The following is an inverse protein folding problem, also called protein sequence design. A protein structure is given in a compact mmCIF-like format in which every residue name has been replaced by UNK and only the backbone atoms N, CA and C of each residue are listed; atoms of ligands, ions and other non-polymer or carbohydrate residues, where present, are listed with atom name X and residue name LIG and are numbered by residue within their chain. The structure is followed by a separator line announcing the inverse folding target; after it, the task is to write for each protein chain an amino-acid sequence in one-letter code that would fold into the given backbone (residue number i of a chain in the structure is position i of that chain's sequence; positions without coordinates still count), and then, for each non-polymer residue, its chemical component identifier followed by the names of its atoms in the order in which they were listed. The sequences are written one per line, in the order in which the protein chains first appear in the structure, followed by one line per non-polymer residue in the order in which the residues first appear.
data_IF_822487188368
#
_entry.id   IF_822487188368
#
_cell.length_a   1.000
_cell.length_b   1.000
_cell.length_c   1.000
_cell.angle_alpha   90.00
_cell.angle_beta   90.00
_cell.angle_gamma   90.00
#
_symmetry.space_group_name_H-M   'P 1'
#
loop_
_entity.id
_entity.type
_entity.pdbx_description
1 polymer ?
#
# COMPACT_ATOMS: atom_id res chain seq x y z
N UNK A 1 -3.37 -33.30 -10.14
CA UNK A 1 -3.25 -32.21 -9.29
C UNK A 1 -3.51 -31.50 -10.15
N UNK A 2 -3.91 -30.50 -8.84
CA UNK A 2 -4.65 -28.74 -8.82
C UNK A 2 -3.36 -27.71 -8.64
N UNK A 3 -2.37 -28.12 -7.85
CA UNK A 3 -1.09 -27.05 -7.05
C UNK A 3 -1.69 -26.51 -6.01
N UNK A 4 -2.99 -27.54 -5.21
CA UNK A 4 -3.36 -27.32 -3.73
C UNK A 4 -3.44 -27.87 -2.73
N UNK A 5 -2.33 -29.13 -3.12
CA UNK A 5 -2.32 -30.14 -2.37
C UNK A 5 -1.02 -30.01 -0.94
N UNK A 6 -0.75 -28.62 -1.35
CA UNK A 6 0.33 -27.89 -0.13
C UNK A 6 -1.20 -26.68 -0.04
N UNK A 7 -1.28 -27.41 1.57
CA UNK A 7 -2.10 -26.63 2.56
C UNK A 7 -1.63 -25.35 3.30
N UNK A 8 -0.52 -25.82 3.61
CA UNK A 8 0.45 -24.75 4.94
C UNK A 8 2.20 -24.49 4.01
N UNK A 9 1.78 -23.86 2.73
CA UNK A 9 3.07 -23.77 1.76
C UNK A 9 4.11 -23.01 2.98
N UNK A 10 3.33 -21.70 3.84
CA UNK A 10 4.79 -20.68 4.44
C UNK A 10 5.70 -21.70 5.62
N UNK A 11 4.94 -22.37 6.01
CA UNK A 11 5.37 -23.27 7.17
C UNK A 11 5.94 -24.58 6.46
N UNK A 12 5.91 -24.99 5.39
CA UNK A 12 6.29 -26.08 5.10
C UNK A 12 7.92 -25.26 4.34
N UNK A 13 7.94 -24.06 3.91
CA UNK A 13 8.82 -23.31 3.13
C UNK A 13 9.97 -23.02 4.19
N UNK A 14 9.66 -22.58 5.93
CA UNK A 14 10.10 -22.70 7.23
C UNK A 14 11.06 -23.77 6.99
N UNK A 15 10.00 -25.17 7.12
CA UNK A 15 10.80 -26.15 6.91
C UNK A 15 12.14 -26.95 5.82
N UNK A 16 13.32 -25.97 5.90
CA UNK A 16 14.09 -26.61 4.72
C UNK A 16 14.44 -27.83 4.25
N UNK A 17 13.52 -28.91 5.05
CA UNK A 17 13.44 -30.13 4.33
C UNK A 17 12.04 -30.93 3.96
N UNK A 18 11.19 -30.27 4.08
CA UNK A 18 10.27 -30.57 3.66
C UNK A 18 9.89 -32.28 3.15
N UNK A 19 9.61 -32.72 3.61
CA UNK A 19 9.31 -33.99 2.05
C UNK A 19 7.96 -33.92 1.28
N UNK A 20 7.35 -33.60 1.67
CA UNK A 20 6.33 -32.80 0.87
C UNK A 20 6.27 -32.52 -0.29
N UNK A 21 7.27 -31.10 -0.04
CA UNK A 21 7.68 -30.08 -0.91
C UNK A 21 8.43 -31.10 -2.07
N UNK A 22 9.31 -31.77 -1.60
CA UNK A 22 9.90 -32.65 -2.41
C UNK A 22 9.10 -34.05 -3.13
N UNK A 23 8.15 -34.40 -2.51
CA UNK A 23 7.25 -35.35 -2.95
C UNK A 23 6.05 -34.76 -4.56
N UNK A 24 5.55 -33.67 -4.37
CA UNK A 24 4.80 -32.33 -4.65
C UNK A 24 5.88 -32.30 -5.82
N UNK A 25 6.89 -31.77 -5.72
CA UNK A 25 7.59 -31.01 -6.71
C UNK A 25 8.29 -32.28 -8.03
N UNK A 26 8.24 -33.78 -7.78
CA UNK A 26 8.23 -34.80 -8.22
C UNK A 26 7.28 -34.97 -9.25
N UNK A 27 5.73 -34.72 -9.09
CA UNK A 27 4.79 -34.95 -9.75
C UNK A 27 3.95 -33.80 -10.07
N UNK A 28 4.17 -32.63 -9.92
CA UNK A 28 3.68 -31.24 -10.17
C UNK A 28 4.48 -30.68 -10.97
N UNK A 29 5.01 -30.79 -12.22
CA UNK A 29 5.74 -30.54 -12.97
C UNK A 29 5.11 -28.74 -13.19
N UNK A 30 4.38 -28.09 -12.99
CA UNK A 30 3.85 -26.92 -12.67
C UNK A 30 4.19 -25.59 -11.59
N UNK A 31 5.35 -26.52 -10.85
CA UNK A 31 6.10 -25.92 -9.32
C UNK A 31 7.64 -25.97 -9.81
N UNK A 32 8.00 -24.92 -8.36
CA UNK A 32 9.94 -25.27 -8.87
C UNK A 32 9.95 -24.50 -7.12
N UNK A 33 11.31 -24.74 -6.74
CA UNK A 33 11.87 -24.43 -5.90
C UNK A 33 13.14 -23.17 -6.17
N UNK A 34 13.69 -22.51 -5.21
CA UNK A 34 15.00 -22.35 -4.97
C UNK A 34 15.95 -23.60 -4.38
N UNK A 35 17.17 -23.15 -4.57
CA UNK A 35 18.16 -24.15 -4.17
C UNK A 35 17.90 -24.12 -2.14
N UNK A 36 17.61 -23.33 -1.62
CA UNK A 36 17.67 -23.06 -0.42
C UNK A 36 16.64 -22.82 0.13
N UNK A 37 15.42 -24.07 -0.58
CA UNK A 37 14.34 -23.98 -0.02
C UNK A 37 13.06 -22.80 0.08
N UNK A 38 14.04 -21.41 0.33
CA UNK A 38 12.93 -20.17 1.10
C UNK A 38 12.22 -19.76 -0.23
N UNK A 39 12.27 -20.10 -1.76
CA UNK A 39 11.43 -19.06 -2.19
C UNK A 39 10.73 -20.96 -3.51
N UNK A 40 9.21 -20.62 -3.46
CA UNK A 40 8.75 -21.40 -4.50
C UNK A 40 7.50 -20.82 -5.15
N UNK A 41 7.64 -21.18 -6.69
CA UNK A 41 6.83 -20.89 -7.61
C UNK A 41 5.68 -21.89 -7.99
N UNK A 42 4.41 -21.68 -8.36
CA UNK A 42 3.53 -22.67 -8.88
C UNK A 42 2.49 -21.90 -9.58
N UNK A 43 2.25 -22.41 -11.28
CA UNK A 43 1.03 -22.25 -11.78
C UNK A 43 -0.20 -23.10 -11.65
N UNK A 44 -1.33 -22.69 -11.34
CA UNK A 44 -2.42 -22.94 -10.36
C UNK A 44 -3.82 -22.39 -10.99
N UNK A 45 -4.51 -22.84 -11.01
CA UNK A 45 -5.78 -21.85 -10.80
C UNK A 45 -6.05 -21.14 -9.68
N UNK A 46 -6.24 -19.82 -9.87
CA UNK A 46 -6.59 -18.92 -8.12
C UNK A 46 -8.11 -18.40 -8.57
N UNK A 47 -8.43 -17.83 -7.92
CA UNK A 47 -10.09 -17.39 -7.47
C UNK A 47 -9.25 -15.72 -7.13
N UNK A 48 -9.20 -14.60 -7.40
CA UNK A 48 -8.45 -13.39 -6.84
C UNK A 48 -9.55 -12.69 -5.35
N UNK A 49 -11.02 -13.11 -5.51
CA UNK A 49 -11.67 -12.25 -4.53
C UNK A 49 -11.53 -12.75 -3.45
N UNK A 50 -11.91 -14.48 -3.80
CA UNK A 50 -11.68 -15.65 -2.32
C UNK A 50 -10.57 -16.08 -2.04
N UNK A 51 -9.29 -15.42 -2.94
CA UNK A 51 -8.14 -15.66 -2.26
C UNK A 51 -8.35 -17.69 -2.01
N UNK A 52 -8.71 -18.43 -2.86
CA UNK A 52 -9.25 -19.83 -2.76
C UNK A 52 -9.42 -20.72 -3.82
N UNK A 53 -9.13 -22.11 -3.35
CA UNK A 53 -8.87 -22.92 -4.74
C UNK A 53 -10.02 -23.59 -5.04
N UNK A 54 -9.78 -23.87 -6.38
CA UNK A 54 -10.92 -24.02 -7.71
C UNK A 54 -12.07 -25.45 -7.22
N UNK A 55 -12.37 -25.86 -6.26
CA UNK A 55 -12.49 -27.31 -5.89
C UNK A 55 -13.52 -27.04 -4.82
N UNK A 56 -14.44 -26.02 -4.36
CA UNK A 56 -15.17 -25.59 -3.64
C UNK A 56 -16.38 -25.74 -4.36
N UNK A 57 -17.43 -26.33 -3.78
CA UNK A 57 -18.36 -26.63 -4.31
C UNK A 57 -19.57 -25.42 -4.16
N UNK A 58 -19.43 -24.81 -3.41
CA UNK A 58 -19.76 -23.81 -2.88
C UNK A 58 -20.34 -22.79 -4.28
N UNK A 59 -18.69 -22.37 -4.98
CA UNK A 59 -18.99 -21.69 -5.75
C UNK A 59 -18.22 -21.81 -7.22
N UNK A 60 -19.21 -22.76 -7.80
CA UNK A 60 -19.23 -22.38 -9.12
C UNK A 60 -19.25 -21.64 -9.92
N UNK A 61 -17.88 -21.15 -10.87
CA UNK A 61 -17.70 -19.99 -11.64
C UNK A 61 -16.66 -20.14 -12.19
N UNK A 62 -16.89 -19.57 -13.82
CA UNK A 62 -15.70 -18.80 -14.60
C UNK A 62 -15.01 -18.12 -14.12
N UNK A 63 -14.80 -17.45 -12.58
CA UNK A 63 -14.22 -16.94 -12.47
C UNK A 63 -12.61 -17.27 -12.13
N UNK A 64 -12.24 -18.20 -12.10
CA UNK A 64 -10.60 -19.24 -11.57
C UNK A 64 -9.61 -18.71 -12.63
N UNK A 65 -8.85 -18.16 -12.22
CA UNK A 65 -7.68 -17.59 -13.44
C UNK A 65 -6.61 -18.30 -13.54
N UNK A 66 -5.85 -18.74 -14.56
CA UNK A 66 -4.63 -18.80 -14.28
C UNK A 66 -3.79 -18.25 -13.79
N UNK A 67 -2.91 -18.36 -13.03
CA UNK A 67 -1.67 -17.79 -12.07
C UNK A 67 -0.45 -18.24 -12.32
N UNK A 68 0.17 -17.58 -11.95
CA UNK A 68 1.83 -17.90 -11.00
C UNK A 68 1.75 -17.32 -9.36
N UNK A 69 1.84 -18.11 -8.91
CA UNK A 69 1.58 -17.92 -7.13
C UNK A 69 3.36 -17.79 -6.81
N UNK A 70 3.60 -16.62 -6.03
CA UNK A 70 5.42 -16.74 -5.87
C UNK A 70 5.64 -16.54 -4.71
N UNK A 71 6.04 -17.56 -3.98
CA UNK A 71 5.86 -17.56 -2.28
C UNK A 71 7.46 -17.40 -1.83
N UNK A 72 6.89 -16.89 -0.80
CA UNK A 72 8.52 -16.32 0.20
C UNK A 72 8.21 -16.86 1.59
N UNK A 73 8.96 -17.28 2.56
CA UNK A 73 8.58 -17.57 4.05
C UNK A 73 7.93 -15.78 4.75
N UNK A 74 7.93 -14.84 4.33
CA UNK A 74 7.14 -13.30 4.57
C UNK A 74 6.12 -13.32 3.40
N UNK A 75 5.94 -13.34 2.37
CA UNK A 75 5.24 -12.89 0.89
C UNK A 75 4.56 -14.06 0.21
N UNK A 76 3.44 -13.76 -0.20
CA UNK A 76 2.63 -14.38 -0.89
C UNK A 76 2.55 -13.49 -2.11
N UNK A 77 2.52 -13.31 -3.67
CA UNK A 77 1.78 -12.86 -4.62
C UNK A 77 1.45 -13.71 -5.74
N UNK A 78 0.49 -12.85 -6.38
CA UNK A 78 -0.16 -13.57 -7.57
C UNK A 78 -0.21 -13.38 -8.94
N UNK A 79 0.18 -13.24 -10.09
CA UNK A 79 0.58 -13.26 -11.56
C UNK A 79 -0.71 -13.30 -12.37
N UNK A 80 -1.44 -12.74 -12.49
CA UNK A 80 -1.85 -13.39 -13.75
C UNK A 80 -1.76 -14.16 -14.62
N UNK A 81 -2.08 -14.74 -15.32
CA UNK A 81 -1.45 -15.43 -16.38
C UNK A 81 -2.21 -15.49 -17.67
N UNK A 82 -2.01 -15.60 -19.00
CA UNK A 82 -3.27 -16.23 -19.92
C UNK A 82 -3.94 -17.59 -19.95
N UNK A 83 -4.79 -17.71 -20.25
CA UNK A 83 -5.29 -19.18 -20.46
C UNK A 83 -4.76 -20.19 -21.42
N UNK A 84 -3.34 -20.56 -21.33
CA UNK A 84 -2.56 -21.84 -21.91
C UNK A 84 -2.83 -23.05 -21.11
N UNK A 85 -1.87 -23.96 -22.20
CA UNK A 85 -1.35 -24.95 -21.97
C UNK A 85 -0.18 -25.13 -21.29
N UNK A 86 0.06 -24.68 -19.65
CA UNK A 86 1.61 -24.50 -19.29
C UNK A 86 2.08 -26.14 -19.11
N UNK A 87 3.25 -26.35 -19.21
CA UNK A 87 3.53 -27.80 -19.26
C UNK A 87 4.68 -27.65 -18.18
N UNK A 88 5.35 -26.67 -17.95
CA UNK A 88 6.28 -26.67 -16.72
C UNK A 88 6.53 -25.18 -16.16
N UNK A 89 7.69 -24.81 -14.97
CA UNK A 89 8.13 -23.88 -14.44
C UNK A 89 9.34 -23.79 -14.12
N UNK A 90 10.03 -23.37 -14.09
CA UNK A 90 11.88 -23.12 -13.53
C UNK A 90 11.87 -21.70 -13.12
N UNK A 91 13.21 -22.39 -12.13
CA UNK A 91 13.54 -20.91 -11.72
C UNK A 91 15.28 -21.54 -12.29
N UNK A 92 16.20 -19.98 -12.63
CA UNK A 92 17.50 -20.24 -12.92
C UNK A 92 17.94 -19.24 -12.44
N UNK A 93 19.35 -19.29 -11.27
CA UNK A 93 20.13 -17.88 -11.10
C UNK A 93 20.18 -16.88 -12.24
N UNK A 94 20.41 -15.74 -11.84
CA UNK A 94 20.72 -14.95 -12.96
C UNK A 94 20.68 -13.68 -11.99
N UNK A 95 21.99 -13.38 -12.12
CA UNK A 95 22.73 -11.92 -11.53
C UNK A 95 22.83 -10.76 -12.23
N UNK A 96 21.74 -10.38 -13.19
CA UNK A 96 21.31 -9.25 -13.77
C UNK A 96 19.87 -8.92 -13.08
N UNK A 97 18.61 -9.81 -13.23
CA UNK A 97 18.02 -10.50 -12.24
C UNK A 97 17.68 -10.61 -10.99
N UNK A 98 18.22 -9.75 -9.64
CA UNK A 98 18.72 -10.72 -8.83
C UNK A 98 16.81 -11.01 -8.08
N UNK A 99 16.15 -12.40 -7.21
CA UNK A 99 17.85 -13.11 -7.53
C UNK A 99 17.56 -14.22 -8.17
N UNK A 100 16.83 -14.39 -9.04
CA UNK A 100 16.36 -15.66 -10.18
C UNK A 100 15.72 -14.97 -11.78
N UNK A 101 15.81 -15.46 -12.86
CA UNK A 101 14.64 -15.69 -14.15
C UNK A 101 13.99 -16.90 -14.14
N UNK A 102 12.96 -16.51 -14.08
CA UNK A 102 11.91 -17.52 -13.89
C UNK A 102 11.66 -18.05 -15.59
N UNK A 103 11.46 -19.17 -16.23
CA UNK A 103 11.42 -19.42 -17.53
C UNK A 103 9.81 -20.51 -16.88
N UNK A 104 9.08 -20.07 -18.21
CA UNK A 104 7.99 -20.23 -17.90
C UNK A 104 7.43 -21.46 -19.71
N UNK A 105 6.77 -22.50 -18.78
CA UNK A 105 6.75 -23.19 -20.53
C UNK A 105 5.22 -23.60 -20.99
N UNK A 106 4.61 -23.05 -21.82
CA UNK A 106 3.30 -23.72 -22.10
C UNK A 106 3.72 -24.57 -23.73
N UNK A 107 2.48 -25.03 -24.00
CA UNK A 107 2.83 -26.21 -25.34
C UNK A 107 3.56 -25.20 -26.46
N UNK A 108 2.84 -24.23 -26.55
CA UNK A 108 3.04 -23.12 -28.16
C UNK A 108 4.32 -22.02 -27.90
N UNK A 109 4.51 -21.54 -26.46
CA UNK A 109 5.59 -21.14 -26.12
C UNK A 109 6.27 -21.35 -24.94
N UNK A 110 7.52 -20.43 -25.17
CA UNK A 110 8.18 -20.43 -23.56
C UNK A 110 8.82 -19.02 -23.37
N UNK A 111 8.75 -18.14 -22.29
CA UNK A 111 9.13 -17.32 -21.72
C UNK A 111 9.97 -17.06 -20.76
N UNK A 112 10.71 -16.28 -20.47
CA UNK A 112 12.11 -15.89 -19.18
C UNK A 112 11.50 -14.52 -19.08
N UNK A 113 11.20 -14.29 -17.78
CA UNK A 113 10.86 -13.50 -17.34
C UNK A 113 11.64 -13.08 -15.48
N UNK A 114 11.19 -12.47 -14.68
CA UNK A 114 11.69 -12.14 -13.52
C UNK A 114 10.78 -11.27 -12.84
N UNK A 115 10.87 -11.20 -11.52
CA UNK A 115 9.70 -10.81 -10.43
C UNK A 115 9.08 -9.34 -10.83
N UNK A 116 9.98 -8.90 -10.85
CA UNK A 116 9.98 -7.37 -11.31
C UNK A 116 9.25 -7.00 -12.48
N UNK A 117 9.71 -7.61 -13.56
CA UNK A 117 8.81 -7.88 -14.76
C UNK A 117 7.37 -8.05 -14.57
N UNK A 118 7.13 -9.36 -14.09
CA UNK A 118 6.22 -9.91 -13.69
C UNK A 118 5.37 -8.99 -13.11
N UNK A 119 5.96 -8.10 -11.97
CA UNK A 119 5.55 -7.08 -11.18
C UNK A 119 4.71 -5.95 -11.89
N UNK A 120 5.80 -5.26 -12.71
CA UNK A 120 5.47 -4.40 -13.68
C UNK A 120 3.98 -4.54 -15.06
N UNK A 121 4.15 -6.08 -15.94
CA UNK A 121 3.19 -6.10 -16.37
C UNK A 121 1.96 -6.82 -16.03
N UNK A 122 2.11 -7.43 -15.17
CA UNK A 122 1.20 -9.01 -15.08
C UNK A 122 0.85 -8.69 -13.47
N UNK A 123 1.14 -7.97 -12.27
CA UNK A 123 0.72 -7.51 -11.07
C UNK A 123 -1.15 -7.25 -10.88
N UNK A 124 -1.68 -6.97 -10.03
CA UNK A 124 -2.86 -6.31 -9.64
C UNK A 124 -4.53 -7.16 -10.20
N UNK A 125 -4.29 -7.94 -11.15
CA UNK A 125 -5.65 -8.80 -11.01
C UNK A 125 -6.19 -7.38 -11.84
N UNK A 126 -5.66 -6.72 -12.40
CA UNK A 126 -6.57 -5.82 -13.77
C UNK A 126 -7.11 -6.38 -14.31
N UNK A 127 -8.44 -5.72 -14.61
CA UNK A 127 -9.22 -6.35 -15.60
C UNK A 127 -8.70 -5.89 -17.03
N UNK A 128 -8.16 -7.06 -17.62
CA UNK A 128 -7.90 -7.79 -19.06
C UNK A 128 -8.53 -8.42 -19.69
N UNK A 129 -8.65 -8.57 -21.06
CA UNK A 129 -8.95 -9.49 -21.91
C UNK A 129 -7.62 -10.55 -22.27
N UNK A 130 -8.29 -11.55 -22.24
CA UNK A 130 -7.48 -12.62 -22.46
C UNK A 130 -6.14 -12.77 -23.64
N UNK A 131 -6.66 -11.58 -24.90
CA UNK A 131 -5.84 -11.34 -25.78
C UNK A 131 -5.28 -10.20 -25.62
N UNK A 132 -5.49 -9.05 -24.01
CA UNK A 132 -3.81 -8.41 -23.92
C UNK A 132 -3.09 -8.98 -22.69
N UNK A 133 -3.80 -10.44 -21.98
CA UNK A 133 -2.91 -10.98 -21.30
C UNK A 133 -1.96 -12.04 -22.14
N UNK A 134 -2.46 -13.10 -23.31
CA UNK A 134 -1.57 -13.18 -24.52
C UNK A 134 -0.24 -12.50 -24.54
N UNK A 135 -0.46 -11.27 -25.33
CA UNK A 135 -0.17 -9.84 -25.50
C UNK A 135 1.00 -9.50 -25.05
N UNK A 136 0.80 -9.64 -23.48
CA UNK A 136 1.85 -8.95 -22.31
C UNK A 136 2.48 -10.20 -21.79
N UNK A 137 2.01 -11.87 -21.94
CA UNK A 137 2.78 -12.59 -21.52
C UNK A 137 4.01 -12.78 -22.95
N UNK A 138 3.52 -12.83 -23.98
CA UNK A 138 4.38 -12.86 -25.43
C UNK A 138 5.23 -11.96 -25.30
N UNK A 139 5.58 -10.87 -24.85
CA UNK A 139 6.68 -10.06 -25.13
C UNK A 139 7.42 -9.73 -23.35
N UNK A 140 6.91 -10.48 -22.44
CA UNK A 140 8.16 -11.01 -21.14
C UNK A 140 9.88 -11.85 -22.09
N UNK A 141 10.68 -10.60 -21.70
CA UNK A 141 11.92 -10.93 -21.85
C UNK A 141 12.90 -11.28 -21.23
N UNK A 142 12.35 -10.96 -19.92
CA UNK A 142 13.27 -11.09 -18.43
C UNK A 142 14.29 -9.54 -18.39
N UNK A 143 13.32 -8.60 -18.80
CA UNK A 143 13.34 -7.15 -18.30
C UNK A 143 13.89 -6.89 -17.08
N UNK A 144 14.89 -6.39 -17.12
CA UNK A 144 15.66 -5.90 -15.35
C UNK A 144 14.74 -4.32 -15.89
N UNK A 145 14.06 -4.08 -15.15
CA UNK A 145 13.56 -2.73 -15.42
C UNK A 145 14.55 -1.41 -14.29
N UNK A 146 14.94 -0.81 -15.81
CA UNK A 146 15.58 0.14 -15.04
C UNK A 146 15.11 0.89 -13.94
N UNK A 147 15.90 1.00 -12.59
CA UNK A 147 15.40 1.91 -11.83
C UNK A 147 15.97 3.36 -11.90
N UNK A 148 15.12 3.59 -11.89
CA UNK A 148 15.64 5.18 -11.80
C UNK A 148 15.92 5.66 -10.97
N UNK A 149 18.05 5.64 -10.99
CA UNK A 149 18.56 6.34 -10.12
C UNK A 149 18.17 7.57 -9.36
N UNK A 150 17.45 7.55 -8.39
CA UNK A 150 16.92 8.51 -7.68
C UNK A 150 17.99 9.79 -7.60
N UNK A 151 17.28 11.08 -8.41
CA UNK A 151 19.14 12.25 -8.43
C UNK A 151 18.79 12.27 -7.07
N UNK A 152 20.55 12.78 -6.79
CA UNK A 152 20.65 12.51 -5.70
C UNK A 152 20.66 13.93 -4.98
N UNK A 153 20.06 14.30 -3.72
CA UNK A 153 19.47 15.37 -3.02
C UNK A 153 20.62 16.32 -3.01
N UNK A 154 21.03 17.59 -3.39
CA UNK A 154 22.12 18.00 -3.07
C UNK A 154 21.61 19.39 -1.62
N UNK A 155 20.56 19.55 -1.80
CA UNK A 155 20.42 20.69 -0.53
C UNK A 155 20.38 20.38 0.79
N UNK A 156 20.53 21.28 1.73
CA UNK A 156 20.04 21.13 3.16
C UNK A 156 18.99 22.18 3.70
N UNK A 157 18.64 22.49 3.21
CA UNK A 157 17.34 23.33 2.97
C UNK A 157 16.78 23.90 1.78
N UNK A 158 15.25 23.40 1.60
CA UNK A 158 14.02 24.10 0.91
C UNK A 158 13.26 25.42 1.20
N UNK A 159 12.58 26.12 0.61
CA UNK A 159 12.08 27.68 1.09
C UNK A 159 10.46 26.74 0.58
N UNK A 160 9.44 27.28 0.95
CA UNK A 160 8.33 27.56 0.87
C UNK A 160 7.75 28.79 1.45
N UNK A 161 7.03 29.06 0.48
CA UNK A 161 6.46 30.44 0.94
C UNK A 161 5.10 30.60 1.61
N UNK A 162 4.72 29.63 1.70
CA UNK A 162 3.67 29.62 3.04
C UNK A 162 4.30 29.48 4.36
N UNK A 163 4.72 28.52 4.76
CA UNK A 163 5.75 28.32 6.33
C UNK A 163 7.44 28.77 6.14
N UNK A 164 8.31 29.23 5.04
CA UNK A 164 8.96 29.68 4.71
C UNK A 164 10.80 28.57 5.14
N UNK A 165 11.48 28.26 5.78
CA UNK A 165 12.69 27.63 5.57
C UNK A 165 12.44 26.18 6.35
N UNK A 166 12.63 24.79 5.58
CA UNK A 166 12.42 23.88 6.23
C UNK A 166 14.03 23.45 5.69
N UNK A 167 14.41 22.80 6.70
CA UNK A 167 15.88 22.10 6.99
C UNK A 167 15.83 20.24 6.77
N UNK A 168 16.66 19.90 5.93
CA UNK A 168 16.54 18.34 5.82
C UNK A 168 16.93 17.75 7.13
N UNK A 169 16.02 16.42 7.01
CA UNK A 169 16.04 15.85 8.68
C UNK A 169 17.24 14.59 8.88
N UNK A 170 16.73 13.74 9.36
CA UNK A 170 16.94 12.26 9.80
C UNK A 170 16.69 11.52 8.70
N UNK A 171 16.06 11.44 7.21
CA UNK A 171 15.90 11.09 6.05
C UNK A 171 16.08 12.12 5.08
N UNK A 172 17.08 11.65 4.26
CA UNK A 172 17.10 12.25 2.84
C UNK A 172 16.51 13.31 1.95
N UNK A 173 14.82 12.56 2.23
CA UNK A 173 13.66 13.22 1.35
C UNK A 173 12.93 13.85 2.46
N UNK A 174 13.31 14.24 3.85
CA UNK A 174 12.61 14.70 4.69
C UNK A 174 13.22 15.90 4.38
N UNK A 175 12.24 16.84 5.19
CA UNK A 175 12.53 18.53 5.24
C UNK A 175 11.68 18.80 6.17
N UNK A 176 11.61 19.74 7.92
CA UNK A 176 10.92 19.95 8.80
C UNK A 176 11.17 21.52 8.65
N UNK A 177 9.99 21.94 9.17
CA UNK A 177 10.11 23.34 9.21
C UNK A 177 10.25 23.69 10.99
N UNK A 178 10.86 25.19 10.99
CA UNK A 178 10.43 25.83 12.44
C UNK A 178 9.05 25.45 12.96
N UNK A 179 8.94 26.19 14.26
CA UNK A 179 7.65 26.17 14.65
C UNK A 179 6.64 26.83 14.37
N UNK A 180 5.24 26.51 13.90
CA UNK A 180 4.30 27.44 12.96
C UNK A 180 3.11 27.55 14.20
N UNK A 181 2.48 28.08 14.31
CA UNK A 181 1.44 28.67 15.48
C UNK A 181 0.34 28.06 14.24
N UNK A 182 -0.44 27.04 14.45
CA UNK A 182 -1.62 26.57 13.69
C UNK A 182 -3.24 26.65 14.27
N UNK A 183 -3.64 28.08 13.33
CA UNK A 183 -4.92 28.18 13.82
C UNK A 183 -5.94 27.27 14.10
N UNK A 184 -6.43 26.20 13.68
CA UNK A 184 -6.93 25.37 13.22
C UNK A 184 -6.68 24.61 15.05
N UNK A 185 -5.90 24.47 15.69
CA UNK A 185 -5.31 24.03 16.62
C UNK A 185 -5.23 24.95 17.93
N UNK A 186 -6.04 25.99 17.66
CA UNK A 186 -5.70 27.23 18.72
C UNK A 186 -4.69 28.45 18.61
N UNK A 187 -4.17 27.88 17.76
CA UNK A 187 -2.79 28.52 17.61
C UNK A 187 -1.33 28.12 18.15
N UNK A 188 -1.75 26.80 18.52
CA UNK A 188 -0.21 25.50 19.05
C UNK A 188 0.73 25.38 18.25
N UNK A 189 1.58 25.59 18.57
CA UNK A 189 2.96 25.25 17.42
C UNK A 189 2.85 24.00 17.17
N UNK A 190 3.43 24.13 16.08
CA UNK A 190 3.81 22.45 15.60
C UNK A 190 4.90 22.64 14.20
N UNK A 191 5.47 21.56 14.02
CA UNK A 191 6.23 21.51 13.11
C UNK A 191 5.47 20.83 11.86
N UNK A 192 6.03 21.06 10.77
CA UNK A 192 5.62 20.75 9.80
C UNK A 192 6.57 19.88 8.41
N UNK A 193 6.28 18.46 7.85
CA UNK A 193 7.42 17.79 7.54
C UNK A 193 6.99 17.57 6.13
N UNK A 194 7.77 18.09 5.34
CA UNK A 194 7.64 17.33 4.03
C UNK A 194 8.31 15.81 3.68
N UNK A 195 7.53 14.59 3.25
CA UNK A 195 8.26 13.54 3.06
C UNK A 195 7.90 12.72 1.85
N UNK A 196 8.85 11.91 1.64
CA UNK A 196 9.19 11.68 0.41
C UNK A 196 9.61 12.82 -0.72
N UNK A 197 10.12 14.06 -0.44
CA UNK A 197 10.36 14.76 -1.50
C UNK A 197 11.76 14.83 -1.93
N UNK A 198 11.37 15.05 -2.95
CA UNK A 198 13.02 14.93 -3.75
C UNK A 198 13.20 16.40 -4.76
N UNK A 199 13.93 17.77 -3.93
CA UNK A 199 13.99 18.73 -5.37
C UNK A 199 14.39 18.91 -6.51
N UNK A 200 15.26 17.86 -6.79
CA UNK A 200 15.78 17.86 -8.01
C UNK A 200 15.03 17.32 -9.04
N UNK A 201 13.95 15.99 -8.71
CA UNK A 201 13.20 15.29 -8.98
C UNK A 201 12.03 16.17 -8.98
N UNK A 202 10.94 16.45 -8.42
CA UNK A 202 10.07 17.13 -7.99
C UNK A 202 10.02 18.96 -8.35
N UNK A 203 10.17 19.36 -9.06
CA UNK A 203 10.27 21.02 -9.11
C UNK A 203 8.79 21.51 -8.90
N UNK A 204 7.39 20.85 -8.88
CA UNK A 204 6.32 21.18 -8.84
C UNK A 204 5.63 21.13 -7.27
N UNK A 205 6.36 20.54 -6.17
CA UNK A 205 5.95 20.24 -5.14
C UNK A 205 5.77 21.27 -4.03
N UNK A 206 6.35 22.12 -4.15
CA UNK A 206 6.82 23.12 -3.44
C UNK A 206 5.78 24.30 -3.58
N UNK A 207 5.11 24.58 -4.95
CA UNK A 207 4.15 25.55 -5.25
C UNK A 207 3.09 24.79 -4.64
N UNK A 208 2.71 22.89 -4.92
CA UNK A 208 1.18 22.76 -4.83
C UNK A 208 1.61 22.59 -3.09
N UNK A 209 1.82 21.94 -2.61
CA UNK A 209 2.42 22.43 -1.14
C UNK A 209 2.14 23.55 -0.83
N UNK A 210 3.25 24.95 -0.99
CA UNK A 210 2.24 26.77 -0.64
C UNK A 210 0.65 26.35 -0.92
N UNK A 211 0.03 26.50 -1.59
CA UNK A 211 -1.08 26.15 -2.71
C UNK A 211 -1.87 25.75 -0.95
N UNK A 212 -1.76 24.56 -0.92
CA UNK A 212 -2.45 23.36 0.47
C UNK A 212 -2.01 23.85 1.86
N UNK A 213 -0.63 24.52 1.89
CA UNK A 213 -0.54 24.66 3.23
C UNK A 213 -1.31 26.74 3.64
N UNK A 214 -1.30 27.43 2.72
CA UNK A 214 -2.05 28.68 2.51
C UNK A 214 -3.12 28.24 3.09
N UNK A 215 -4.38 27.55 2.46
CA UNK A 215 -5.62 27.11 2.54
C UNK A 215 -5.45 26.54 3.78
N UNK A 216 -4.78 25.90 4.12
CA UNK A 216 -5.26 24.92 5.42
C UNK A 216 -4.72 25.97 6.56
N UNK A 217 -3.89 26.75 6.70
CA UNK A 217 -2.82 27.71 7.83
C UNK A 217 -4.23 28.78 7.67
N UNK A 218 -5.00 29.29 6.89
CA UNK A 218 -6.51 30.21 6.59
C UNK A 218 -7.83 29.38 8.08
N UNK A 219 -7.62 28.34 8.36
CA UNK A 219 -8.77 27.32 8.86
C UNK A 219 -8.17 27.62 10.20
N UNK A 220 -9.53 28.04 11.13
CA UNK A 220 -9.37 28.16 12.50
C UNK A 220 -10.13 27.10 13.26
N UNK A 221 -10.32 27.22 14.68
CA UNK A 221 -11.11 26.14 15.58
C UNK A 221 -12.56 26.04 15.30
N UNK A 222 -13.10 27.43 14.39
CA UNK A 222 -14.43 26.99 13.72
C UNK A 222 -14.54 26.27 12.75
N UNK A 223 -13.39 26.40 12.41
CA UNK A 223 -13.31 25.07 10.89
C UNK A 223 -13.03 23.55 11.65
N UNK A 224 -12.44 23.47 12.23
CA UNK A 224 -11.99 22.04 13.44
C UNK A 224 -13.60 21.78 13.86
N UNK A 225 -14.20 22.76 14.51
CA UNK A 225 -15.83 22.15 15.07
C UNK A 225 -16.83 22.08 13.90
N UNK A 226 -16.58 22.44 12.58
CA UNK A 226 -17.38 22.51 11.57
C UNK A 226 -16.81 20.74 10.98
N UNK A 227 -15.97 20.27 11.08
CA UNK A 227 -15.43 19.04 10.37
C UNK A 227 -15.71 17.80 11.99
N UNK A 228 -16.64 17.88 13.37
CA UNK A 228 -16.48 17.05 14.14
C UNK A 228 -16.76 16.18 13.74
N UNK A 229 -18.54 16.01 13.19
CA UNK A 229 -18.72 14.71 12.87
C UNK A 229 -17.96 13.65 11.55
N UNK A 230 -17.27 14.27 11.49
CA UNK A 230 -16.43 13.28 10.88
C UNK A 230 -15.99 12.23 11.30
N UNK A 231 -14.88 13.18 12.71
CA UNK A 231 -13.85 12.41 13.74
C UNK A 231 -14.83 11.64 14.55
N UNK A 232 -16.40 12.27 14.85
CA UNK A 232 -17.29 11.62 16.07
C UNK A 232 -17.53 10.40 15.10
N UNK A 233 -17.94 10.39 13.93
CA UNK A 233 -18.08 8.92 13.29
C UNK A 233 -17.36 7.81 13.13
N UNK A 234 -15.56 8.59 12.79
CA UNK A 234 -14.59 7.52 13.47
C UNK A 234 -14.43 6.81 14.24
N UNK A 235 -14.63 7.83 15.65
CA UNK A 235 -14.58 7.41 17.21
C UNK A 235 -15.80 6.38 17.54
N UNK A 236 -17.07 6.56 16.61
CA UNK A 236 -18.58 5.37 17.08
C UNK A 236 -18.07 4.16 16.04
N UNK A 237 -17.71 4.43 15.14
CA UNK A 237 -17.94 3.34 14.45
C UNK A 237 -16.92 2.16 15.26
N UNK A 238 -15.36 2.96 15.45
CA UNK A 238 -14.49 2.07 16.35
C UNK A 238 -15.43 1.53 17.80
N UNK A 239 -16.14 2.07 18.16
CA UNK A 239 -16.74 1.68 19.34
C UNK A 239 -17.76 0.38 19.25
N UNK A 240 -18.29 0.67 18.03
CA UNK A 240 -19.44 -0.61 17.37
C UNK A 240 -18.68 -1.65 17.27
N UNK A 241 -17.45 -1.63 16.82
CA UNK A 241 -16.92 -2.76 15.98
C UNK A 241 -16.34 -3.39 17.77
N UNK A 242 -15.68 -2.65 18.47
CA UNK A 242 -15.43 -3.34 19.66
C UNK A 242 -16.23 -3.64 20.98
N UNK A 243 -17.17 -3.40 21.01
CA UNK A 243 -18.60 -3.12 21.83
C UNK A 243 -18.24 -2.22 22.90
N UNK A 244 -19.18 -2.55 23.69
CA UNK A 244 -19.18 -1.65 24.99
C UNK A 244 -17.89 -1.78 25.90
N UNK A 245 -17.64 -0.78 26.48
CA UNK A 245 -16.04 -1.16 27.90
C UNK A 245 -16.52 -0.23 28.76
N UNK A 246 -16.29 -0.04 29.70
CA UNK A 246 -16.55 0.61 30.93
C UNK A 246 -15.20 1.72 30.99
N UNK A 247 -14.72 1.33 30.53
CA UNK A 247 -13.53 2.16 30.28
C UNK A 247 -13.32 3.71 29.18
N UNK A 248 -14.68 2.99 28.11
CA UNK A 248 -14.76 3.71 26.90
C UNK A 248 -16.34 4.70 27.07
N UNK A 249 -16.75 4.12 28.37
CA UNK A 249 -18.08 5.00 28.96
C UNK A 249 -18.13 6.42 28.45
N UNK A 250 -16.93 7.25 28.79
CA UNK A 250 -16.65 8.41 28.55
C UNK A 250 -17.80 9.02 27.35
N UNK A 251 -16.84 8.27 26.15
CA UNK A 251 -16.85 8.20 24.79
C UNK A 251 -18.16 8.06 23.96
N UNK A 252 -18.95 7.39 24.68
CA UNK A 252 -20.08 6.68 24.59
C UNK A 252 -21.13 7.63 25.31
N UNK A 253 -20.80 8.90 26.39
CA UNK A 253 -21.49 10.10 26.50
C UNK A 253 -21.60 11.13 26.49
N UNK A 254 -20.87 11.12 25.03
CA UNK A 254 -21.02 12.25 24.55
C UNK A 254 -21.83 13.02 24.26
N UNK A 255 -22.09 14.19 24.27
CA UNK A 255 -23.44 14.86 24.24
C UNK A 255 -23.64 15.67 22.79
N UNK A 256 -22.41 16.03 21.80
CA UNK A 256 -22.29 16.99 20.96
C UNK A 256 -21.16 16.31 20.35
N UNK A 257 -21.00 15.90 18.75
CA UNK A 257 -19.83 15.63 18.02
C UNK A 257 -18.64 16.59 18.26
N UNK A 258 -18.87 17.74 18.63
CA UNK A 258 -17.94 18.52 18.83
C UNK A 258 -17.14 18.16 20.00
N UNK A 259 -17.88 17.23 21.32
CA UNK A 259 -17.22 16.67 22.42
C UNK A 259 -15.69 16.12 21.86
N UNK A 260 -15.76 14.87 20.78
CA UNK A 260 -14.78 14.63 20.46
C UNK A 260 -13.27 14.87 20.43
N UNK A 261 -13.33 16.04 20.22
CA UNK A 261 -11.89 16.84 20.02
C UNK A 261 -10.97 16.89 21.41
N UNK A 262 -12.10 16.14 22.52
CA UNK A 262 -11.33 16.36 23.94
C UNK A 262 -10.31 15.22 24.56
N UNK A 263 -10.76 14.30 22.92
CA UNK A 263 -10.03 12.76 23.27
C UNK A 263 -9.14 12.55 21.70
N UNK A 264 -8.63 13.90 20.93
CA UNK A 264 -7.92 13.93 19.93
C UNK A 264 -6.67 14.94 20.17
N UNK A 265 -5.58 14.34 20.02
CA UNK A 265 -4.51 15.03 20.86
C UNK A 265 -3.50 14.97 19.42
N UNK A 266 -3.24 16.45 18.08
CA UNK A 266 -2.68 16.18 17.19
C UNK A 266 -1.32 16.07 18.31
N UNK A 267 -0.23 15.55 16.82
CA UNK A 267 1.25 15.05 17.16
C UNK A 267 2.12 15.45 16.27
N UNK A 268 1.42 15.32 14.83
CA UNK A 268 2.64 16.09 13.37
C UNK A 268 1.93 16.36 12.32
N UNK A 269 2.89 17.06 11.69
CA UNK A 269 1.95 17.37 10.12
C UNK A 269 2.61 17.14 9.50
N UNK A 270 2.16 16.22 8.59
CA UNK A 270 3.17 15.63 7.21
C UNK A 270 2.44 16.24 5.89
N UNK A 271 3.30 16.49 5.01
CA UNK A 271 2.80 17.05 3.71
C UNK A 271 3.47 16.13 2.59
N UNK A 272 3.36 15.22 2.11
CA UNK A 272 3.29 14.10 0.79
C UNK A 272 2.73 14.04 -0.32
N UNK A 273 3.13 13.53 -1.34
CA UNK A 273 2.45 13.13 -2.58
C UNK A 273 1.65 11.94 -2.81
N UNK A 274 0.76 11.80 -2.57
CA UNK A 274 0.10 10.58 -3.00
C UNK A 274 0.82 9.18 -3.76
N UNK A 275 1.15 8.17 -3.36
CA UNK A 275 2.40 7.70 -4.23
C UNK A 275 1.56 6.98 -5.24
N UNK A 276 0.36 6.62 -5.51
CA UNK A 276 -0.44 5.84 -6.15
C UNK A 276 -0.96 6.38 -7.44
N UNK A 277 -2.61 6.88 -6.79
CA UNK A 277 -3.70 7.33 -7.70
C UNK A 277 -3.46 8.80 -7.85
N UNK A 278 -3.81 9.38 -7.53
CA UNK A 278 -3.86 11.31 -8.77
C UNK A 278 -2.66 12.27 -9.02
N UNK A 279 -2.08 11.33 -7.82
CA UNK A 279 -0.47 12.03 -6.97
C UNK A 279 -0.46 13.51 -6.97
N UNK A 280 -1.80 13.68 -6.13
CA UNK A 280 -2.05 15.00 -5.60
C UNK A 280 -0.91 15.18 -4.11
N UNK A 281 -0.89 16.97 -3.61
CA UNK A 281 -0.34 16.79 -2.48
C UNK A 281 -1.32 17.12 -1.55
N UNK A 282 -1.00 16.52 -0.55
CA UNK A 282 -1.92 16.28 0.92
C UNK A 282 -1.36 16.85 2.20
N UNK A 283 -2.21 16.92 2.93
CA UNK A 283 -1.46 17.38 4.10
C UNK A 283 -2.31 16.86 5.03
N UNK A 284 -1.64 15.57 6.09
CA UNK A 284 -1.94 14.50 7.24
C UNK A 284 -1.71 15.33 8.45
N UNK A 285 -2.74 15.19 8.98
CA UNK A 285 -2.70 15.89 10.40
C UNK A 285 -2.36 14.24 11.01
N UNK A 286 -1.66 13.92 11.72
CA UNK A 286 -1.29 12.44 12.55
C UNK A 286 -1.79 12.91 13.93
N UNK A 287 -2.54 12.24 14.70
CA UNK A 287 -2.94 12.70 16.21
C UNK A 287 -2.98 11.44 16.52
N UNK A 288 -2.71 11.41 18.10
CA UNK A 288 -3.52 10.04 19.26
C UNK A 288 -5.10 10.65 19.30
N UNK A 289 -5.43 8.90 19.69
CA UNK A 289 -6.85 9.51 20.24
C UNK A 289 -6.79 8.37 21.01
N UNK A 290 -8.16 8.24 22.32
CA UNK A 290 -8.05 7.73 23.23
C UNK A 290 -8.87 6.19 22.97
N UNK A 291 -9.52 6.22 21.72
CA UNK A 291 -10.56 5.14 20.90
C UNK A 291 -9.57 4.10 20.06
N UNK A 292 -8.37 4.83 19.48
CA UNK A 292 -7.40 4.04 19.00
C UNK A 292 -6.09 4.38 19.35
N UNK A 293 -5.70 3.76 20.38
CA UNK A 293 -4.19 4.08 20.90
C UNK A 293 -3.30 3.35 20.56
N UNK A 294 -3.45 2.43 19.59
CA UNK A 294 -2.08 1.54 18.80
C UNK A 294 -1.65 2.31 17.74
N UNK A 295 -2.74 3.06 16.53
CA UNK A 295 -2.89 3.61 14.84
C UNK A 295 -3.15 4.76 15.41
N UNK A 296 -3.84 5.51 16.38
CA UNK A 296 -4.48 7.15 16.76
C UNK A 296 -5.19 7.24 15.97
N UNK A 297 -5.30 8.55 14.92
CA UNK A 297 -6.61 9.44 14.40
C UNK A 297 -5.40 10.26 13.09
N UNK A 298 -6.19 10.01 11.84
CA UNK A 298 -5.63 10.50 10.66
C UNK A 298 -6.29 11.22 10.06
N UNK A 299 -6.17 12.70 9.76
CA UNK A 299 -7.11 13.70 9.05
C UNK A 299 -6.33 14.16 7.63
N UNK A 300 -6.89 14.52 6.38
CA UNK A 300 -5.76 14.20 5.42
C UNK A 300 -7.12 15.45 4.41
N UNK A 301 -6.20 16.46 4.08
CA UNK A 301 -6.41 17.73 3.53
C UNK A 301 -5.84 17.68 1.71
N UNK A 302 -6.73 17.90 1.13
CA UNK A 302 -6.08 18.28 -0.48
C UNK A 302 -6.09 19.75 -0.51
N UNK A 303 -5.30 20.17 -1.65
CA UNK A 303 -5.07 21.62 -2.02
C UNK A 303 -5.59 22.58 -1.81
N UNK A 304 -7.36 22.13 -1.81
CA UNK A 304 -7.98 23.02 -1.87
C UNK A 304 -8.66 23.56 -0.35
N UNK A 305 -7.29 22.76 0.29
CA UNK A 305 -7.93 22.94 2.28
C UNK A 305 -9.09 22.20 2.04
N UNK A 306 -9.84 20.98 1.39
CA UNK A 306 -11.50 20.54 1.81
C UNK A 306 -10.98 19.48 2.90
N UNK A 307 -11.30 18.64 3.91
CA UNK A 307 -10.85 17.46 4.22
C UNK A 307 -11.67 16.65 3.68
N UNK A 308 -11.10 15.51 3.42
CA UNK A 308 -11.13 14.33 2.06
C UNK A 308 -11.00 13.22 2.85
N UNK A 309 -10.52 13.19 4.19
CA UNK A 309 -10.23 11.84 4.98
C UNK A 309 -10.83 11.90 6.12
N UNK A 310 -10.80 11.00 7.15
CA UNK A 310 -10.58 10.77 8.58
C UNK A 310 -10.53 9.06 8.65
N UNK A 311 -9.40 8.92 9.14
CA UNK A 311 -9.53 7.15 9.33
C UNK A 311 -8.48 6.94 10.65
N UNK A 312 -8.17 5.46 11.19
CA UNK A 312 -6.89 5.99 11.48
C UNK A 312 -5.77 5.52 10.79
N UNK A 313 -4.54 5.93 11.48
CA UNK A 313 -3.32 5.52 10.63
C UNK A 313 -2.55 4.62 10.14
N UNK A 314 -3.09 4.08 8.70
CA UNK A 314 -2.80 3.16 7.92
C UNK A 314 -1.65 3.05 7.04
N UNK A 315 -0.42 3.87 7.39
CA UNK A 315 0.40 4.11 6.23
C UNK A 315 -0.12 4.90 4.63
N UNK A 316 -1.51 4.85 4.46
CA UNK A 316 -2.02 5.58 3.13
C UNK A 316 -2.38 7.07 3.40
N UNK A 317 -2.62 7.70 1.97
CA UNK A 317 -3.01 9.07 2.18
C UNK A 317 -3.99 9.24 1.66
N UNK A 318 -3.98 8.04 1.20
CA UNK A 318 -5.74 8.18 0.54
C UNK A 318 -7.17 7.09 0.26
N UNK A 319 -6.19 6.02 1.73
CA UNK A 319 -6.40 4.52 2.10
C UNK A 319 -6.72 3.55 1.39
N UNK A 320 -6.31 2.50 1.44
CA UNK A 320 -6.55 0.77 0.84
C UNK A 320 -8.11 1.43 0.47
N UNK A 321 -8.35 0.74 -1.03
CA UNK A 321 -9.99 1.06 -1.65
C UNK A 321 -10.99 2.38 -1.30
N UNK A 322 -10.36 3.40 -0.71
CA UNK A 322 -10.35 5.02 -0.53
C UNK A 322 -11.43 4.91 0.99
N UNK A 323 -10.77 3.70 2.04
CA UNK A 323 -11.41 3.72 3.25
C UNK A 323 -10.92 4.87 4.10
N UNK A 324 -11.86 5.14 5.02
CA UNK A 324 -12.15 6.38 5.91
C UNK A 324 -12.03 7.78 4.74
N UNK A 325 -12.48 7.38 3.64
CA UNK A 325 -13.04 8.63 2.57
C UNK A 325 -13.99 9.20 2.99
N UNK A 326 -14.10 10.77 2.66
CA UNK A 326 -15.74 11.51 2.60
C UNK A 326 -16.08 11.87 1.39
N UNK A 327 -16.81 10.92 1.03
CA UNK A 327 -18.09 11.39 0.33
C UNK A 327 -18.94 12.12 0.75
N UNK A 328 -18.98 13.59 -0.55
CA UNK A 328 -19.79 14.55 -0.82
C UNK A 328 -21.63 13.87 -0.71
#
# INVERSE_FOLDING_TARGET
MTGWELTELRSELLNKRSKKIKAFLKEYPLATITRDDSTMLIIRKYHPELNWRPDDPTYPTNSYRMCLAYYTISTETYYELPDLDYTAVYMSYDQKVWPFSIIIVAKEMTRTTNISELSKKLNNFERRTEEEKKAIFAGLSNEVPEVKKKIAITQTTVQSKAIGTLRQDDFEDWWTSGEIDIPFWDNQPFTITYTDFNPNEDTMFLEEADVLLSNFLAKTSVDRLAVSGHVYRNCMDFLEAIGFNEDDEVLWNMKSEEEVWRFVKCTNLYVGREPYEDKGVYLQLVCNCDWEQEHGLQLVYNKDGKLVRVSAQDGHIMGWKGSGMITD
#
